data_IF_519762689974
#
_entry.id   IF_519762689974
#
_cell.length_a   1.000
_cell.length_b   1.000
_cell.length_c   1.000
_cell.angle_alpha   90.00
_cell.angle_beta   90.00
_cell.angle_gamma   90.00
#
_symmetry.space_group_name_H-M   'P 1'
#
loop_
_entity.id
_entity.type
_entity.pdbx_description
1 polymer ?
#
# COMPACT_ATOMS: atom_id res chain seq x y z
N UNK A 1 -26.05 -5.13 -3.44
CA UNK A 1 -25.70 -4.23 -5.20
C UNK A 1 -24.61 -4.27 -5.68
N UNK A 2 -23.57 -3.23 -4.93
CA UNK A 2 -22.41 -2.60 -5.71
C UNK A 2 -21.40 -3.83 -5.58
N UNK A 3 -20.99 -4.73 -4.92
CA UNK A 3 -20.71 -6.19 -5.50
C UNK A 3 -21.25 -6.85 -6.98
N UNK A 4 -22.60 -7.58 -6.84
CA UNK A 4 -23.25 -7.55 -8.45
C UNK A 4 -22.90 -6.38 -9.42
N UNK A 5 -22.78 -5.66 -9.14
CA UNK A 5 -22.50 -4.32 -10.40
C UNK A 5 -21.31 -3.73 -10.50
N UNK A 6 -20.26 -4.93 -9.94
CA UNK A 6 -18.54 -4.68 -10.30
C UNK A 6 -18.43 -2.99 -9.86
N UNK A 7 -19.08 -2.39 -8.60
CA UNK A 7 -18.55 -0.93 -8.17
C UNK A 7 -17.10 -0.71 -7.47
N UNK A 8 -16.36 -0.28 -7.43
CA UNK A 8 -15.35 -0.30 -6.50
C UNK A 8 -15.69 0.55 -4.85
N UNK A 9 -16.92 1.34 -5.29
CA UNK A 9 -17.93 1.86 -3.83
C UNK A 9 -19.11 1.76 -4.11
N UNK A 10 -20.15 1.50 -3.04
CA UNK A 10 -21.36 1.61 -2.83
C UNK A 10 -22.27 2.90 -2.87
N UNK A 11 -21.85 3.59 -2.93
CA UNK A 11 -22.63 5.20 -3.14
C UNK A 11 -22.09 6.04 -3.66
N UNK A 12 -23.00 7.53 -3.48
CA UNK A 12 -22.35 8.34 -4.20
C UNK A 12 -20.81 8.83 -3.62
N UNK A 13 -19.82 8.26 -3.46
CA UNK A 13 -18.36 8.51 -3.23
C UNK A 13 -17.70 8.34 -3.96
N UNK A 14 -16.57 8.95 -3.86
CA UNK A 14 -15.13 8.43 -4.50
C UNK A 14 -14.63 7.09 -3.78
N UNK A 15 -13.30 6.97 -4.22
CA UNK A 15 -12.53 5.95 -3.04
C UNK A 15 -11.92 6.30 -2.92
N UNK A 16 -11.95 5.77 -1.26
CA UNK A 16 -11.34 5.87 -0.11
C UNK A 16 -9.70 6.01 -0.19
N UNK A 17 -9.23 4.94 -1.34
CA UNK A 17 -7.83 4.86 -1.39
C UNK A 17 -8.18 4.17 -2.11
N UNK A 18 -6.84 3.88 -3.84
CA UNK A 18 -5.97 3.23 -4.65
C UNK A 18 -6.27 1.38 -4.39
N UNK A 19 -4.93 1.50 -3.51
CA UNK A 19 -4.77 0.14 -2.80
C UNK A 19 -5.78 0.27 -1.46
N UNK A 20 -6.03 -0.69 -1.36
CA UNK A 20 -7.04 -1.52 -0.16
C UNK A 20 -6.89 -2.88 0.66
N UNK A 21 -6.82 -2.77 1.63
CA UNK A 21 -6.68 -4.31 2.26
C UNK A 21 -7.98 -4.98 3.16
N UNK A 22 -8.43 -6.12 2.48
CA UNK A 22 -9.25 -6.65 2.73
C UNK A 22 -8.93 -7.79 3.52
N UNK A 23 -9.51 -8.01 4.55
CA UNK A 23 -9.77 -9.28 5.15
C UNK A 23 -10.23 -10.66 4.81
N UNK A 24 -9.21 -11.17 5.17
CA UNK A 24 -10.51 -12.67 4.67
C UNK A 24 -11.27 -13.38 5.81
N UNK A 25 -11.95 -14.10 5.38
CA UNK A 25 -12.73 -15.25 6.47
C UNK A 25 -12.12 -16.00 7.49
N UNK A 26 -10.84 -16.44 6.75
CA UNK A 26 -10.24 -17.65 6.94
C UNK A 26 -8.51 -17.02 7.63
N UNK A 27 -8.87 -15.65 7.87
CA UNK A 27 -7.58 -14.62 8.54
C UNK A 27 -6.86 -14.19 7.37
N UNK A 28 -5.96 -13.60 7.65
CA UNK A 28 -4.59 -12.62 6.79
C UNK A 28 -5.76 -11.87 6.01
N UNK A 29 -4.67 -10.67 5.54
CA UNK A 29 -5.23 -10.02 4.65
C UNK A 29 -5.37 -10.18 3.01
N UNK A 30 -5.46 -9.61 2.22
CA UNK A 30 -5.52 -9.35 1.26
C UNK A 30 -5.59 -8.06 0.33
N UNK A 31 -4.46 -8.27 -0.38
CA UNK A 31 -4.12 -6.32 -1.07
C UNK A 31 -4.41 -6.76 -2.32
N UNK A 32 -5.28 -5.50 -3.25
CA UNK A 32 -5.90 -5.01 -3.74
C UNK A 32 -5.81 -3.55 -4.40
N UNK A 33 -5.50 -3.29 -5.49
CA UNK A 33 -5.46 -2.32 -6.19
C UNK A 33 -7.04 -2.10 -6.73
N UNK A 34 -7.62 -0.95 -6.84
CA UNK A 34 -8.87 -0.62 -7.66
C UNK A 34 -8.37 -0.84 -8.76
N UNK A 35 -9.47 -2.06 -9.94
CA UNK A 35 -9.52 -2.22 -11.10
C UNK A 35 -9.73 -1.68 -12.49
N UNK A 36 -10.39 -0.30 -12.17
CA UNK A 36 -10.66 1.01 -12.59
C UNK A 36 -9.22 1.48 -13.11
N UNK A 37 -8.16 1.44 -12.32
CA UNK A 37 -6.62 1.97 -12.69
C UNK A 37 -5.98 1.88 -13.54
N UNK A 38 -5.59 0.48 -14.25
CA UNK A 38 -5.22 0.30 -15.24
C UNK A 38 -6.26 0.31 -16.99
N UNK A 39 -7.57 0.54 -16.33
CA UNK A 39 -8.31 0.89 -17.39
C UNK A 39 -7.87 2.64 -17.93
N UNK A 40 -8.43 3.56 -16.61
CA UNK A 40 -8.08 4.45 -17.14
C UNK A 40 -6.35 4.64 -17.42
N UNK A 41 -5.66 4.35 -17.11
CA UNK A 41 -4.18 4.55 -17.49
C UNK A 41 -4.32 4.54 -18.97
N UNK A 42 -4.90 2.90 -19.11
CA UNK A 42 -5.16 2.49 -20.93
C UNK A 42 -5.66 3.36 -21.70
N UNK A 43 -6.77 4.18 -20.89
CA UNK A 43 -7.69 5.50 -21.83
C UNK A 43 -6.72 6.62 -21.71
N UNK A 44 -5.89 6.87 -21.12
CA UNK A 44 -4.65 7.94 -21.42
C UNK A 44 -3.50 7.79 -22.11
N UNK A 45 -3.57 6.59 -22.63
CA UNK A 45 -2.45 6.40 -23.77
C UNK A 45 -1.08 5.80 -23.17
N UNK A 46 -1.61 5.17 -21.62
CA UNK A 46 -0.63 4.36 -21.11
C UNK A 46 -0.12 2.71 -22.31
N UNK A 47 1.10 2.64 -22.12
CA UNK A 47 1.14 1.15 -22.87
C UNK A 47 1.61 0.27 -21.28
N UNK A 48 1.36 -1.05 -21.98
CA UNK A 48 0.40 -2.35 -20.50
C UNK A 48 1.93 -2.13 -19.75
N UNK A 49 3.35 -2.23 -20.40
CA UNK A 49 4.60 -2.22 -19.31
C UNK A 49 4.19 -0.93 -18.55
N UNK A 50 4.02 0.21 -18.90
CA UNK A 50 3.95 1.46 -17.90
C UNK A 50 2.89 1.89 -17.23
N UNK A 51 1.85 0.74 -17.08
CA UNK A 51 0.10 0.67 -17.05
C UNK A 51 1.13 -0.18 -15.32
N UNK A 52 1.93 -1.52 -15.81
CA UNK A 52 2.12 -2.31 -15.17
C UNK A 52 3.38 -1.90 -14.29
N UNK A 53 4.27 -1.02 -14.14
CA UNK A 53 5.24 -0.27 -13.24
C UNK A 53 4.45 0.71 -12.50
N UNK A 54 3.78 1.33 -12.98
CA UNK A 54 2.54 2.36 -12.25
C UNK A 54 1.78 1.78 -10.98
N UNK A 55 1.42 0.26 -11.57
CA UNK A 55 0.59 -0.73 -10.51
C UNK A 55 1.19 -1.03 -9.40
N UNK A 56 2.83 -1.48 -9.58
CA UNK A 56 3.45 -2.11 -9.25
C UNK A 56 4.33 -1.07 -7.78
N UNK A 57 4.51 -0.09 -8.29
CA UNK A 57 4.49 1.03 -7.75
C UNK A 57 3.56 1.30 -6.38
N UNK A 58 2.28 1.76 -6.82
CA UNK A 58 1.33 1.38 -6.06
C UNK A 58 1.11 0.38 -5.12
N UNK A 59 0.85 -0.64 -5.77
CA UNK A 59 0.52 -1.62 -4.86
C UNK A 59 1.66 -2.52 -4.10
N UNK A 60 2.94 -2.33 -4.88
CA UNK A 60 3.89 -3.31 -4.31
C UNK A 60 4.17 -4.31 -5.50
N UNK A 61 5.41 -5.23 -5.26
CA UNK A 61 5.82 -6.35 -6.34
C UNK A 61 5.24 -7.63 -5.58
N UNK A 62 5.42 -7.20 -4.15
CA UNK A 62 4.40 -8.48 -3.27
C UNK A 62 5.32 -9.34 -2.96
N UNK A 63 7.22 -9.07 -3.39
CA UNK A 63 8.17 -10.49 -3.12
C UNK A 63 9.62 -9.50 -2.89
N UNK A 64 10.09 -10.10 -2.46
CA UNK A 64 11.74 -9.65 -2.27
C UNK A 64 12.32 -9.99 -3.41
N UNK A 65 11.81 -10.76 -4.37
CA UNK A 65 12.56 -10.92 -5.64
C UNK A 65 13.09 -9.40 -6.35
N UNK A 66 14.17 -8.98 -7.05
CA UNK A 66 14.71 -7.66 -7.65
C UNK A 66 14.30 -6.99 -6.64
N UNK A 67 14.29 -6.43 -5.23
CA UNK A 67 13.73 -5.70 -4.20
C UNK A 67 15.11 -5.38 -4.60
N UNK A 68 15.52 -3.81 -3.99
CA UNK A 68 16.45 -2.97 -4.06
C UNK A 68 17.10 -3.37 -2.27
N UNK A 69 18.11 -3.50 -2.50
CA UNK A 69 18.92 -3.68 -1.24
C UNK A 69 18.72 -5.06 -0.48
N UNK A 70 17.50 -5.06 0.09
CA UNK A 70 16.68 -6.28 0.81
C UNK A 70 16.09 -7.42 -0.33
N UNK A 71 16.81 -8.30 -0.57
CA UNK A 71 16.49 -9.44 -1.58
C UNK A 71 17.14 -11.01 -1.33
N UNK A 72 16.71 -11.42 -1.87
CA UNK A 72 17.06 -13.00 -1.53
C UNK A 72 18.49 -12.89 -1.30
N UNK A 73 19.52 -12.13 -2.61
CA UNK A 73 21.08 -12.80 -2.40
C UNK A 73 21.52 -11.32 -0.87
N UNK A 74 21.31 -10.59 -0.75
CA UNK A 74 21.36 -9.57 0.51
C UNK A 74 20.96 -10.44 1.68
N UNK A 75 19.97 -10.89 1.82
CA UNK A 75 19.32 -11.84 3.23
C UNK A 75 20.82 -13.13 3.63
N UNK A 76 21.14 -13.80 1.87
CA UNK A 76 21.94 -14.71 2.34
C UNK A 76 23.08 -14.42 2.73
N UNK A 77 23.71 -13.54 2.23
CA UNK A 77 24.81 -12.66 3.00
C UNK A 77 24.46 -12.36 4.39
N UNK A 78 23.37 -11.77 4.55
CA UNK A 78 23.64 -11.85 6.49
C UNK A 78 23.32 -12.77 7.03
N UNK A 79 23.57 -14.34 7.00
CA UNK A 79 23.00 -15.21 7.08
C UNK A 79 21.52 -16.02 7.22
N UNK A 80 20.85 -15.82 6.70
CA UNK A 80 19.45 -16.41 6.36
C UNK A 80 19.62 -17.24 5.75
N UNK A 81 18.69 -18.60 5.85
CA UNK A 81 19.05 -20.08 5.17
C UNK A 81 17.57 -19.64 3.46
N UNK A 82 17.75 -20.18 2.86
CA UNK A 82 17.08 -20.48 1.77
C UNK A 82 15.66 -20.61 2.22
N UNK A 83 15.41 -21.43 3.17
CA UNK A 83 13.98 -21.52 3.84
C UNK A 83 13.60 -20.28 4.78
N UNK A 84 14.28 -19.76 5.33
CA UNK A 84 13.75 -18.81 5.94
C UNK A 84 13.85 -17.63 5.04
N UNK A 85 14.27 -17.29 3.58
CA UNK A 85 13.83 -16.36 2.96
C UNK A 85 12.82 -16.41 2.18
N UNK A 86 12.68 -17.80 1.82
CA UNK A 86 11.07 -18.37 0.84
C UNK A 86 9.95 -18.21 1.85
N UNK A 87 10.33 -18.22 3.31
CA UNK A 87 9.30 -18.13 4.27
C UNK A 87 8.88 -16.48 4.66
N UNK A 88 9.83 -15.94 4.55
CA UNK A 88 9.65 -14.22 4.31
C UNK A 88 8.90 -13.18 3.12
N UNK A 89 9.62 -13.88 2.05
CA UNK A 89 9.29 -14.04 0.76
C UNK A 89 7.45 -14.49 0.70
N UNK A 90 7.23 -15.22 0.95
CA UNK A 90 5.66 -15.91 1.28
C UNK A 90 4.51 -14.77 1.73
N UNK A 91 5.03 -14.38 2.66
CA UNK A 91 4.64 -13.30 3.26
C UNK A 91 4.42 -11.80 2.77
N UNK A 92 5.58 -11.46 1.74
CA UNK A 92 5.05 -10.64 1.64
C UNK A 92 4.05 -9.75 0.61
N UNK A 93 3.40 -10.75 -0.15
CA UNK A 93 2.14 -10.28 -0.73
C UNK A 93 0.95 -9.62 -0.06
N UNK A 94 1.23 -9.71 1.55
CA UNK A 94 -0.06 -9.32 2.78
C UNK A 94 0.78 -8.40 3.71
N UNK A 95 2.04 -8.21 2.99
CA UNK A 95 2.39 -7.32 4.37
C UNK A 95 2.13 -5.44 3.83
N UNK A 96 1.98 -4.97 5.38
CA UNK A 96 1.97 -3.70 5.19
C UNK A 96 3.48 -2.85 5.07
N UNK A 97 4.02 -3.56 5.50
CA UNK A 97 5.59 -3.06 5.54
C UNK A 97 6.70 -4.27 6.17
N UNK A 98 7.64 -4.41 5.23
CA UNK A 98 8.74 -5.34 5.24
C UNK A 98 8.60 -6.12 6.96
N UNK A 99 9.36 -5.01 7.18
CA UNK A 99 9.83 -5.05 9.35
C UNK A 99 8.82 -6.44 9.83
N UNK A 100 7.37 -6.20 9.13
CA UNK A 100 6.24 -6.94 10.17
C UNK A 100 6.36 -8.68 9.94
N UNK A 101 7.88 -8.76 8.71
CA UNK A 101 8.15 -10.21 8.62
C UNK A 101 9.53 -10.46 9.04
N UNK A 102 10.15 -9.75 9.65
CA UNK A 102 11.67 -9.54 10.33
C UNK A 102 11.17 -9.34 11.34
N UNK A 103 11.04 -10.47 12.32
CA UNK A 103 10.81 -10.28 13.50
C UNK A 103 10.36 -12.33 14.39
N UNK A 104 10.94 -12.03 15.75
CA UNK A 104 10.52 -13.24 16.06
C UNK A 104 9.83 -14.54 16.03
N UNK A 105 8.43 -13.48 15.82
CA UNK A 105 7.18 -14.52 15.40
C UNK A 105 7.06 -15.00 13.95
N UNK A 106 7.88 -14.23 13.49
CA UNK A 106 8.00 -15.00 11.95
C UNK A 106 9.17 -16.34 11.92
N UNK A 107 10.26 -15.73 12.21
CA UNK A 107 11.51 -16.39 12.03
C UNK A 107 11.64 -17.33 13.27
N UNK A 108 11.22 -16.82 14.11
CA UNK A 108 11.26 -18.09 15.66
C UNK A 108 13.02 -17.64 16.29
N UNK A 109 13.01 -18.13 17.37
CA UNK A 109 14.12 -17.90 18.45
C UNK A 109 15.07 -18.52 18.05
N UNK A 110 15.18 -19.90 17.32
CA UNK A 110 16.81 -20.16 16.49
C UNK A 110 16.77 -19.87 15.66
N UNK A 111 16.22 -18.85 14.73
CA UNK A 111 16.96 -18.62 13.68
C UNK A 111 17.35 -16.95 14.09
N UNK A 112 16.71 -16.21 15.38
CA UNK A 112 17.47 -14.78 16.33
C UNK A 112 18.28 -14.83 16.61
N UNK A 113 18.45 -16.13 17.20
CA UNK A 113 20.10 -16.85 18.19
C UNK A 113 20.96 -17.01 16.90
N UNK A 114 21.06 -17.80 16.06
CA UNK A 114 21.76 -17.71 14.93
C UNK A 114 22.38 -17.12 14.52
N UNK A 115 21.13 -15.74 14.13
CA UNK A 115 21.91 -14.31 13.60
C UNK A 115 22.53 -13.63 14.63
N UNK A 116 22.58 -13.95 16.02
CA UNK A 116 23.56 -12.95 17.16
C UNK A 116 22.57 -12.40 17.80
N UNK A 117 21.13 -12.71 18.02
CA UNK A 117 20.16 -12.05 18.71
C UNK A 117 19.82 -12.75 20.00
N UNK A 118 19.89 -12.27 21.52
CA UNK A 118 19.33 -12.99 22.13
C UNK A 118 18.22 -12.39 22.60
N UNK A 119 17.21 -13.28 23.05
CA UNK A 119 16.24 -12.68 24.00
C UNK A 119 15.49 -11.59 24.15
N UNK A 120 17.19 -10.70 24.66
CA UNK A 120 17.22 -9.14 25.81
C UNK A 120 16.73 -8.50 24.49
N UNK A 121 17.72 -8.23 23.26
CA UNK A 121 17.81 -7.82 22.14
C UNK A 121 16.45 -7.64 21.57
N UNK A 122 15.52 -8.99 21.14
CA UNK A 122 14.71 -8.73 20.08
C UNK A 122 13.41 -8.62 20.81
N UNK A 123 13.22 -8.59 22.37
CA UNK A 123 12.37 -8.16 23.42
C UNK A 123 12.12 -6.42 23.58
N UNK A 124 13.63 -5.82 23.12
CA UNK A 124 13.67 -4.76 23.23
C UNK A 124 12.34 -3.86 22.67
N UNK A 125 12.12 -2.38 23.55
CA UNK A 125 11.31 -1.52 22.92
C UNK A 125 11.62 -0.78 21.65
N UNK A 126 10.99 -1.23 20.38
CA UNK A 126 11.38 -0.71 19.05
C UNK A 126 12.52 -1.50 18.28
N UNK A 127 13.32 -2.35 18.77
CA UNK A 127 13.77 -3.35 18.13
C UNK A 127 13.70 -3.40 16.72
N UNK A 128 14.25 -3.54 15.64
CA UNK A 128 14.33 -3.64 14.66
C UNK A 128 15.29 -4.28 13.85
N UNK A 129 15.07 -5.69 13.21
CA UNK A 129 15.67 -6.74 12.72
C UNK A 129 16.60 -5.98 11.63
N UNK A 130 15.91 -5.33 10.84
CA UNK A 130 16.57 -5.44 9.55
C UNK A 130 17.82 -4.22 10.12
N UNK A 131 17.55 -2.98 10.99
CA UNK A 131 18.47 -2.32 11.49
C UNK A 131 19.72 -2.64 11.72
N UNK A 132 19.18 -3.86 12.77
CA UNK A 132 20.51 -4.45 13.55
C UNK A 132 21.38 -5.50 12.18
N UNK A 133 20.89 -5.74 11.32
CA UNK A 133 21.44 -6.52 10.19
C UNK A 133 22.34 -5.43 9.77
N UNK A 134 22.28 -4.03 9.69
CA UNK A 134 23.06 -3.08 9.12
C UNK A 134 22.55 -2.57 7.90
N UNK A 135 21.14 -2.44 7.62
CA UNK A 135 20.66 -1.80 6.47
C UNK A 135 20.16 -0.71 7.18
N UNK A 136 20.79 0.35 6.03
CA UNK A 136 20.24 1.70 6.46
C UNK A 136 18.09 1.38 6.41
N UNK A 137 17.76 3.09 7.18
CA UNK A 137 16.61 3.47 6.87
C UNK A 137 16.00 3.15 5.41
N UNK A 138 17.19 4.43 4.66
CA UNK A 138 16.73 4.30 3.54
C UNK A 138 16.75 3.28 2.65
N UNK A 139 17.74 2.43 3.25
CA UNK A 139 17.82 1.05 2.08
C UNK A 139 16.18 0.31 2.49
N UNK A 140 16.06 0.37 3.84
CA UNK A 140 14.61 -0.54 4.39
C UNK A 140 13.77 0.24 3.61
N UNK A 141 13.50 1.48 3.55
CA UNK A 141 12.48 2.17 2.75
C UNK A 141 12.41 1.70 1.20
N UNK A 142 13.32 2.39 0.67
CA UNK A 142 13.58 1.65 -0.99
C UNK A 142 13.47 0.21 -1.17
N UNK A 143 13.60 -0.64 -0.19
CA UNK A 143 12.85 -1.63 -0.19
C UNK A 143 11.54 -2.12 0.21
N UNK A 144 10.84 -1.40 0.92
CA UNK A 144 9.32 -1.41 1.49
C UNK A 144 8.66 -1.00 0.72
N UNK A 145 9.51 -0.02 -0.53
CA UNK A 145 8.42 0.69 -1.12
C UNK A 145 8.40 0.17 -2.39
N UNK A 146 9.23 -0.90 -2.83
CA UNK A 146 9.38 -1.82 -3.82
C UNK A 146 8.47 -3.17 -3.41
N UNK A 147 8.49 -3.55 -2.12
CA UNK A 147 7.77 -4.61 -2.02
C UNK A 147 6.58 -4.39 -1.17
N UNK A 148 5.90 -3.44 -0.67
CA UNK A 148 4.59 -3.35 -0.22
C UNK A 148 4.00 -1.96 -0.53
N UNK A 149 4.95 -1.26 -2.01
CA UNK A 149 4.41 -0.30 -2.42
C UNK A 149 4.07 0.97 -1.70
N UNK A 150 3.67 1.95 -2.48
CA UNK A 150 3.69 3.57 -1.91
C UNK A 150 2.69 3.98 -1.56
N UNK A 151 1.47 3.05 -1.55
CA UNK A 151 0.37 3.02 -1.68
C UNK A 151 -0.65 4.22 -1.90
N UNK A 152 0.13 5.01 -3.03
CA UNK A 152 0.02 6.27 -3.79
C UNK A 152 0.41 6.01 -4.91
N UNK A 153 -0.30 6.80 -6.13
CA UNK A 153 0.03 7.31 -7.46
C UNK A 153 0.81 7.86 -7.90
N UNK A 154 0.91 8.91 -6.72
CA UNK A 154 2.07 10.09 -7.02
C UNK A 154 3.40 9.92 -6.97
N UNK A 155 4.41 10.19 -8.15
CA UNK A 155 5.23 9.90 -7.88
C UNK A 155 5.75 8.99 -9.08
N UNK A 156 4.77 7.92 -9.35
CA UNK A 156 4.53 6.92 -10.07
C UNK A 156 5.58 6.96 -11.24
N UNK A 157 6.73 6.07 -11.67
CA UNK A 157 7.64 6.24 -12.91
C UNK A 157 6.97 6.52 -14.01
N UNK A 158 6.81 6.84 -14.77
CA UNK A 158 6.33 7.17 -16.10
C UNK A 158 5.27 8.11 -16.31
N UNK A 159 4.41 8.49 -14.90
CA UNK A 159 3.02 8.78 -15.22
C UNK A 159 3.38 10.60 -14.79
N UNK A 160 2.17 11.24 -15.83
CA UNK A 160 2.43 12.55 -16.04
C UNK A 160 1.96 13.01 -14.97
N UNK A 161 2.29 14.21 -14.16
CA UNK A 161 1.74 14.94 -13.23
C UNK A 161 0.63 15.17 -13.73
N UNK A 162 -0.19 15.82 -14.94
CA UNK A 162 -1.02 16.26 -15.33
C UNK A 162 -2.68 15.40 -15.52
N UNK A 163 -2.05 14.44 -15.23
CA UNK A 163 -3.04 12.91 -15.26
C UNK A 163 -3.21 12.57 -13.51
N UNK A 164 -2.47 12.99 -11.95
CA UNK A 164 -2.62 12.44 -11.03
C UNK A 164 -4.18 13.26 -10.69
N UNK A 165 -5.04 13.74 -11.53
CA UNK A 165 -6.12 14.57 -10.43
C UNK A 165 -7.24 13.31 -11.30
N UNK A 166 -7.16 12.31 -11.84
CA UNK A 166 -7.71 10.99 -12.65
C UNK A 166 -8.13 10.24 -11.56
N UNK A 167 -6.96 9.79 -10.50
CA UNK A 167 -6.76 9.31 -9.42
C UNK A 167 -6.63 10.03 -7.71
N UNK A 168 -7.25 11.10 -7.61
CA UNK A 168 -7.34 11.68 -6.89
C UNK A 168 -8.58 10.60 -6.27
N UNK A 169 -8.27 10.22 -4.23
CA UNK A 169 -9.61 9.76 -3.41
C UNK A 169 -9.89 10.63 -2.78
N UNK A 170 -10.65 10.01 -1.86
CA UNK A 170 -11.50 10.82 -0.77
C UNK A 170 -10.83 11.46 0.22
N UNK A 171 -9.18 10.54 0.28
CA UNK A 171 -8.30 10.90 1.57
C UNK A 171 -6.91 10.95 0.40
N UNK A 172 -5.74 11.75 1.20
CA UNK A 172 -4.62 11.36 0.87
C UNK A 172 -4.20 9.90 1.14
N UNK A 173 -3.66 9.44 0.28
CA UNK A 173 -3.13 8.05 -0.37
C UNK A 173 -1.79 7.82 0.30
N UNK A 174 -1.44 6.72 1.09
CA UNK A 174 -0.02 6.07 1.61
C UNK A 174 0.54 7.20 2.37
N UNK A 175 1.78 7.11 2.32
CA UNK A 175 2.50 8.13 3.50
C UNK A 175 3.11 9.36 2.73
N UNK A 176 3.36 9.46 1.30
CA UNK A 176 3.78 10.47 0.51
C UNK A 176 2.94 10.77 0.05
N UNK A 177 1.53 10.82 -0.45
CA UNK A 177 0.26 11.34 -1.07
C UNK A 177 -0.06 12.44 -1.06
N UNK A 178 -0.25 13.52 -1.50
CA UNK A 178 -0.92 15.12 -0.90
C UNK A 178 -1.76 15.20 -1.58
N UNK A 179 -2.48 14.39 -2.66
CA UNK A 179 -3.93 14.63 -3.37
C UNK A 179 -4.98 14.56 -2.80
N UNK A 180 -6.00 15.02 -3.15
CA UNK A 180 -7.00 14.23 -2.45
C UNK A 180 -8.31 14.92 -2.99
N UNK A 181 -9.79 14.66 -3.04
CA UNK A 181 -10.97 14.85 -3.28
C UNK A 181 -11.24 16.35 -2.27
N UNK A 182 -11.48 17.44 -2.14
CA UNK A 182 -11.47 18.47 -1.21
C UNK A 182 -13.00 18.18 -1.17
N UNK A 183 -13.21 18.56 0.39
CA UNK A 183 -14.68 18.44 0.70
C UNK A 183 -15.40 19.27 0.38
N UNK A 184 -15.50 19.89 -0.41
CA UNK A 184 -16.46 20.76 -0.93
C UNK A 184 -17.03 19.90 -2.40
N UNK A 185 -16.02 19.25 -2.84
CA UNK A 185 -16.07 18.41 -4.29
C UNK A 185 -17.14 17.75 -4.09
N UNK A 186 -17.27 16.61 -2.78
CA UNK A 186 -18.21 16.19 -2.30
C UNK A 186 -19.41 16.68 -1.86
N UNK A 187 -19.45 17.63 -1.38
CA UNK A 187 -21.06 18.75 -1.10
C UNK A 187 -21.27 18.61 -2.42
N UNK A 188 -20.80 19.28 -3.73
CA UNK A 188 -21.41 20.15 -4.82
C UNK A 188 -21.40 18.14 -5.57
N UNK A 189 -21.20 17.01 -5.35
CA UNK A 189 -21.82 16.25 -6.13
C UNK A 189 -22.92 15.75 -5.35
N UNK A 190 -22.91 15.70 -4.30
CA UNK A 190 -24.27 15.37 -3.64
C UNK A 190 -25.56 16.03 -3.97
N UNK A 191 -25.20 17.15 -4.11
CA UNK A 191 -26.22 18.35 -4.93
C UNK A 191 -26.25 18.31 -5.89
N UNK A 192 -25.34 18.14 -6.68
CA UNK A 192 -25.69 17.77 -8.42
C UNK A 192 -26.46 16.09 -8.49
N UNK A 193 -26.22 15.42 -7.33
CA UNK A 193 -26.72 13.83 -8.45
C UNK A 193 -28.60 13.71 -7.27
N UNK A 194 -28.57 14.84 -6.18
CA UNK A 194 -29.81 14.64 -5.51
C UNK A 194 -31.13 14.52 -6.25
N UNK A 195 -31.10 15.27 -7.37
CA UNK A 195 -32.55 15.74 -8.17
C UNK A 195 -32.93 14.73 -8.66
N UNK A 196 -31.72 13.65 -8.93
CA UNK A 196 -31.75 12.35 -10.05
C UNK A 196 -31.81 10.69 -8.78
N UNK A 197 -32.07 11.21 -8.10
CA UNK A 197 -32.38 9.74 -7.06
C UNK A 197 -33.88 9.92 -6.53
N UNK A 198 -34.35 9.07 -6.09
CA UNK A 198 -35.97 9.21 -5.84
C UNK A 198 -35.86 9.04 -4.27
N UNK A 199 -34.81 8.75 -3.61
CA UNK A 199 -34.64 8.72 -2.00
C UNK A 199 -33.80 9.60 -1.17
N UNK A 200 -33.72 9.59 -0.05
CA UNK A 200 -32.50 9.95 0.59
C UNK A 200 -30.95 9.26 0.53
N UNK A 201 -30.25 10.42 0.22
CA UNK A 201 -28.81 9.60 0.43
C UNK A 201 -27.72 10.56 1.64
N UNK A 202 -27.22 9.59 2.05
CA UNK A 202 -26.18 9.63 3.04
C UNK A 202 -24.63 9.97 2.74
N UNK A 203 -23.87 10.59 2.99
CA UNK A 203 -22.24 10.71 2.58
C UNK A 203 -21.82 10.73 3.59
N UNK A 204 -20.64 10.18 4.09
CA UNK A 204 -19.13 10.83 4.83
C UNK A 204 -18.24 11.43 3.72
N UNK A 205 -18.04 12.36 5.02
CA UNK A 205 -16.87 13.48 3.88
C UNK A 205 -15.80 13.32 5.11
N UNK A 206 -15.05 13.08 4.82
CA UNK A 206 -13.25 12.90 5.29
C UNK A 206 -12.71 14.31 5.02
N UNK A 207 -12.05 14.64 6.54
CA UNK A 207 -11.71 15.95 6.53
C UNK A 207 -10.27 15.37 6.66
N UNK A 208 -9.14 15.97 6.16
CA UNK A 208 -7.77 15.81 6.63
C UNK A 208 -7.46 16.19 8.20
N UNK A 209 -6.27 15.52 8.92
CA UNK A 209 -6.37 15.70 10.33
C UNK A 209 -6.35 17.44 10.90
N UNK A 210 -5.18 17.88 9.49
CA UNK A 210 -5.07 19.56 9.75
C UNK A 210 -6.32 20.50 9.40
N UNK A 211 -7.27 20.06 9.09
CA UNK A 211 -8.76 20.82 8.45
C UNK A 211 -8.89 21.12 9.93
N UNK A 212 -9.96 22.54 9.72
CA UNK A 212 -10.04 23.17 10.92
C UNK A 212 -11.57 23.76 11.02
N UNK A 213 -11.94 24.51 12.18
CA UNK A 213 -13.38 24.96 11.89
C UNK A 213 -13.95 25.61 10.93
N UNK A 214 -12.75 26.38 10.26
CA UNK A 214 -13.45 27.03 9.15
C UNK A 214 -13.12 26.31 7.58
N UNK A 215 -12.83 25.37 7.60
CA UNK A 215 -12.54 24.41 6.40
C UNK A 215 -14.02 23.44 5.78
#
# INVERSE_FOLDING_TARGET
IGLLMDCDTTGVEPDFALVKFKKLSGGGYFKIINQSIPLALKNLGYKDESIQAIVDYAKGTGTLKGAPYINFDSLKLKGFTHEEVEHVDSIMAAAFDISFAFNVFTLGEATMERLGYSAEHYTEPGFNLLRALGFSREEIEAANNHICGTMTIEGAPQLLEKHYSVFDCANKCGKIGERYIHQYGHVRMMGAVQPFISGAISKTINLPNEATVED
#
